data_IF_925383867071
#
_entry.id   IF_925383867071
#
_cell.length_a   1.000
_cell.length_b   1.000
_cell.length_c   1.000
_cell.angle_alpha   90.00
_cell.angle_beta   90.00
_cell.angle_gamma   90.00
#
_symmetry.space_group_name_H-M   'P 1'
#
loop_
_entity.id
_entity.type
_entity.pdbx_description
1 polymer ?
#
# COMPACT_ATOMS: atom_id res chain seq x y z
N UNK A 1 -3.31 -2.62 -14.59
CA UNK A 1 -3.78 -2.04 -15.38
C UNK A 1 -5.15 -1.91 -15.44
N UNK A 2 -5.82 -3.12 -15.44
CA UNK A 2 -7.00 -3.46 -15.39
C UNK A 2 -8.28 -2.51 -13.83
N UNK A 3 -7.20 -1.75 -12.74
CA UNK A 3 -7.39 -0.52 -11.68
C UNK A 3 -6.77 0.23 -12.17
N UNK A 4 -6.74 0.53 -13.74
CA UNK A 4 -6.47 2.32 -13.56
C UNK A 4 -4.59 2.73 -14.01
N UNK A 5 -3.77 1.98 -13.76
CA UNK A 5 -2.66 1.89 -13.45
C UNK A 5 -2.24 2.30 -15.50
N UNK A 6 -1.14 3.21 -15.43
CA UNK A 6 -0.81 3.59 -17.03
C UNK A 6 0.77 2.82 -17.71
N UNK A 7 0.84 2.01 -16.42
CA UNK A 7 2.23 1.75 -16.74
C UNK A 7 2.34 0.46 -15.28
N UNK A 8 3.14 -0.92 -15.51
CA UNK A 8 2.66 -2.00 -14.48
C UNK A 8 4.22 -2.42 -14.94
N UNK A 9 5.03 -2.73 -13.72
CA UNK A 9 6.21 -3.18 -13.44
C UNK A 9 6.16 -4.20 -12.55
N UNK A 10 7.15 -5.54 -13.21
CA UNK A 10 7.13 -6.58 -12.30
C UNK A 10 8.35 -6.82 -11.20
N UNK A 11 8.18 -6.28 -10.23
CA UNK A 11 9.72 -6.57 -9.28
C UNK A 11 10.54 -7.91 -9.20
N UNK A 12 9.38 -9.12 -9.72
CA UNK A 12 10.16 -10.20 -9.91
C UNK A 12 11.99 -10.03 -11.13
N UNK A 13 11.33 -9.55 -12.41
CA UNK A 13 12.41 -8.98 -12.89
C UNK A 13 13.10 -7.79 -13.64
N UNK A 14 12.39 -6.78 -12.76
CA UNK A 14 13.17 -5.30 -12.82
C UNK A 14 13.07 -4.62 -11.38
N UNK A 15 14.17 -4.07 -11.44
CA UNK A 15 14.60 -3.30 -10.15
C UNK A 15 13.84 -2.24 -9.85
N UNK A 16 12.68 -1.47 -9.95
CA UNK A 16 12.14 -0.30 -10.20
C UNK A 16 13.55 0.90 -9.62
N UNK A 17 13.83 1.07 -8.60
CA UNK A 17 14.99 2.12 -8.65
C UNK A 17 16.13 1.91 -9.26
N UNK A 18 16.67 1.39 -10.50
CA UNK A 18 17.29 0.79 -11.61
C UNK A 18 17.07 1.57 -12.39
N UNK A 19 15.49 2.00 -12.81
CA UNK A 19 14.68 2.99 -14.06
C UNK A 19 15.63 4.21 -13.81
N UNK A 20 15.41 4.90 -15.31
CA UNK A 20 15.78 6.29 -15.29
C UNK A 20 14.69 7.21 -15.00
N UNK A 21 13.25 6.97 -15.18
CA UNK A 21 12.30 7.84 -14.80
C UNK A 21 12.25 8.46 -13.29
N UNK A 22 11.45 9.33 -13.89
CA UNK A 22 11.48 9.87 -12.55
C UNK A 22 9.94 10.26 -11.38
N UNK A 23 9.90 10.45 -10.18
CA UNK A 23 8.53 10.17 -9.91
C UNK A 23 8.35 11.43 -9.23
N UNK A 24 7.18 12.27 -8.88
CA UNK A 24 7.24 13.49 -8.19
C UNK A 24 6.24 12.53 -6.48
N UNK A 25 5.97 11.14 -6.63
CA UNK A 25 5.24 10.69 -5.43
C UNK A 25 5.58 9.23 -5.58
N UNK A 26 6.46 8.93 -4.46
CA UNK A 26 6.76 7.67 -4.51
C UNK A 26 5.65 6.97 -3.15
N UNK A 27 4.68 6.28 -3.24
CA UNK A 27 4.34 5.68 -2.07
C UNK A 27 4.19 3.79 -1.76
N UNK A 28 4.58 3.87 -1.04
CA UNK A 28 5.70 2.76 -0.47
C UNK A 28 4.51 2.03 0.54
N UNK A 29 3.36 1.22 0.07
CA UNK A 29 2.32 0.66 0.73
C UNK A 29 3.30 -0.48 1.49
N UNK A 30 4.17 -0.96 1.27
CA UNK A 30 4.38 -2.26 1.73
C UNK A 30 5.62 -1.93 2.97
N UNK A 31 6.45 -1.05 2.49
CA UNK A 31 7.34 -0.45 3.57
C UNK A 31 9.06 -1.53 2.65
N UNK A 32 8.93 -2.18 1.97
CA UNK A 32 10.15 -3.11 1.10
C UNK A 32 11.02 -1.98 0.24
N UNK A 33 10.62 -0.67 -0.05
CA UNK A 33 11.54 0.36 -0.70
C UNK A 33 12.60 1.21 0.29
N UNK A 34 13.65 0.84 0.16
CA UNK A 34 14.73 1.84 0.61
C UNK A 34 14.63 3.00 0.19
N UNK A 35 14.28 4.03 1.15
CA UNK A 35 14.28 5.03 0.71
C UNK A 35 15.15 6.12 0.19
N UNK A 36 16.73 5.89 0.48
CA UNK A 36 17.90 5.97 -0.08
C UNK A 36 17.82 5.62 -1.41
N UNK A 37 17.46 4.54 -1.98
CA UNK A 37 17.63 4.14 -3.00
C UNK A 37 16.36 4.93 -4.20
N UNK A 38 15.04 4.73 -3.13
CA UNK A 38 14.28 5.63 -4.30
C UNK A 38 13.92 7.43 -4.37
N UNK A 39 15.35 7.69 -3.23
CA UNK A 39 15.88 9.00 -3.51
C UNK A 39 16.27 8.93 -4.87
N UNK A 40 16.84 8.15 -5.67
CA UNK A 40 17.57 8.36 -6.90
C UNK A 40 16.51 8.31 -8.03
N UNK A 41 15.56 8.07 -7.49
CA UNK A 41 14.31 7.82 -8.81
C UNK A 41 13.17 8.79 -8.33
N UNK A 42 13.61 9.84 -7.48
CA UNK A 42 12.16 11.31 -6.98
C UNK A 42 13.08 12.34 -7.61
N UNK A 43 11.71 13.29 -8.56
CA UNK A 43 12.25 14.70 -8.95
C UNK A 43 12.32 15.36 -7.82
N UNK A 44 12.95 16.43 -8.15
CA UNK A 44 13.91 17.16 -6.93
C UNK A 44 12.57 17.83 -6.05
N UNK A 45 11.35 18.38 -6.53
CA UNK A 45 10.49 18.41 -5.10
C UNK A 45 9.62 17.42 -4.85
N UNK A 46 10.07 15.98 -5.29
CA UNK A 46 9.32 15.02 -5.17
C UNK A 46 9.25 14.12 -3.92
N UNK A 47 8.15 13.67 -3.46
CA UNK A 47 7.84 13.04 -2.09
C UNK A 47 8.20 11.43 -1.97
N UNK A 48 8.56 11.49 -0.95
CA UNK A 48 8.44 9.42 -0.55
C UNK A 48 7.64 9.43 0.95
N UNK A 49 6.54 8.76 0.54
CA UNK A 49 4.94 8.29 1.48
C UNK A 49 5.16 6.84 1.79
N UNK A 50 5.40 6.48 3.23
CA UNK A 50 5.50 5.17 3.72
C UNK A 50 4.26 5.13 5.23
N UNK A 51 3.77 3.97 4.91
CA UNK A 51 3.09 3.97 6.16
C UNK A 51 3.82 3.06 7.41
N UNK A 52 4.90 2.32 7.04
CA UNK A 52 6.02 1.43 7.79
C UNK A 52 6.81 2.48 7.76
N UNK A 53 7.21 2.04 9.34
CA UNK A 53 8.40 3.17 9.65
C UNK A 53 9.51 2.08 9.93
N UNK A 54 10.67 2.62 8.90
CA UNK A 54 12.20 1.76 9.04
C UNK A 54 13.00 2.40 9.75
N UNK A 55 13.83 2.05 10.00
CA UNK A 55 15.29 2.64 10.69
C UNK A 55 15.63 4.06 9.90
N UNK A 56 15.54 3.23 8.13
CA UNK A 56 16.47 4.47 7.52
C UNK A 56 15.44 5.74 7.64
N UNK A 57 14.20 5.40 7.32
CA UNK A 57 13.52 6.61 7.04
C UNK A 57 13.02 7.42 8.28
N UNK A 58 13.30 7.01 10.13
CA UNK A 58 13.34 7.36 11.05
C UNK A 58 14.76 8.14 10.96
N UNK A 59 16.05 7.84 10.48
CA UNK A 59 16.82 8.44 10.39
C UNK A 59 17.08 9.71 9.67
N UNK A 60 16.51 9.63 8.48
CA UNK A 60 15.96 10.73 7.30
C UNK A 60 15.10 11.77 7.92
N UNK A 61 14.20 11.33 8.50
CA UNK A 61 13.29 12.03 9.48
C UNK A 61 13.99 13.08 10.31
N UNK A 62 14.48 12.16 11.48
CA UNK A 62 15.65 12.76 12.78
C UNK A 62 16.66 13.87 11.80
N UNK A 63 16.97 13.60 10.71
CA UNK A 63 18.50 14.72 10.42
C UNK A 63 17.49 15.71 9.66
N UNK A 64 16.70 15.74 9.01
CA UNK A 64 15.45 16.89 8.41
C UNK A 64 15.17 17.37 9.66
N UNK A 65 14.62 17.18 10.61
CA UNK A 65 14.40 18.04 11.49
C UNK A 65 15.91 18.20 12.23
N UNK A 66 16.76 18.21 12.49
CA UNK A 66 18.09 18.70 12.61
C UNK A 66 18.37 20.17 11.93
N UNK A 67 17.63 19.97 10.49
CA UNK A 67 17.61 20.47 9.40
C UNK A 67 19.23 20.98 8.93
N UNK A 68 20.26 19.77 9.02
CA UNK A 68 21.30 18.90 8.29
C UNK A 68 20.80 18.72 7.11
N UNK A 69 19.92 18.07 6.73
CA UNK A 69 19.61 17.40 5.27
C UNK A 69 18.27 18.53 4.97
N UNK A 70 17.96 19.08 3.44
CA UNK A 70 16.95 19.48 3.28
C UNK A 70 16.08 18.27 2.20
N UNK A 71 15.66 17.47 3.43
CA UNK A 71 14.84 16.94 3.08
C UNK A 71 13.58 16.70 3.76
N UNK A 72 13.00 17.48 2.77
CA UNK A 72 11.16 17.24 3.18
C UNK A 72 10.50 16.04 2.26
N UNK A 73 11.01 15.53 1.48
CA UNK A 73 10.96 14.40 0.68
C UNK A 73 10.27 13.19 1.35
N UNK A 74 10.79 12.72 2.45
CA UNK A 74 10.06 11.70 3.33
C UNK A 74 9.21 12.02 4.12
N UNK A 75 8.00 11.06 3.71
CA UNK A 75 6.96 11.87 4.77
C UNK A 75 6.28 10.50 5.29
N UNK A 76 6.21 10.39 6.99
CA UNK A 76 5.38 9.17 7.35
C UNK A 76 4.10 9.24 7.93
N UNK A 77 3.35 8.21 7.49
CA UNK A 77 1.48 8.54 7.69
C UNK A 77 1.43 7.05 8.43
N UNK A 78 1.21 7.38 9.65
CA UNK A 78 0.56 6.55 10.68
C UNK A 78 -1.08 7.02 11.36
N UNK A 79 -1.63 6.41 10.06
CA UNK A 79 -3.50 6.87 10.21
C UNK A 79 -4.06 6.40 11.41
N UNK A 80 -3.18 5.17 12.70
CA UNK A 80 -3.53 5.00 14.03
C UNK A 80 -3.60 6.43 14.62
N UNK A 81 -2.46 7.34 14.69
CA UNK A 81 -2.54 8.62 15.49
C UNK A 81 -3.07 10.02 14.86
N UNK A 82 -4.30 9.42 14.04
CA UNK A 82 -5.13 10.62 13.90
C UNK A 82 -6.57 10.62 14.65
N UNK A 83 -7.06 11.94 15.32
CA UNK A 83 -8.18 11.94 16.17
C UNK A 83 -8.99 10.72 16.00
N UNK A 84 -9.88 10.43 16.42
CA UNK A 84 -10.86 9.45 16.50
C UNK A 84 -12.20 10.00 14.99
N UNK A 85 -12.49 10.92 15.17
CA UNK A 85 -13.66 11.94 14.25
C UNK A 85 -12.67 11.71 13.34
N UNK A 86 -12.01 12.12 13.11
CA UNK A 86 -10.88 12.38 11.56
C UNK A 86 -10.95 10.66 10.89
N UNK A 87 -10.77 9.71 11.53
CA UNK A 87 -10.55 8.93 10.96
C UNK A 87 -12.30 8.22 11.07
N UNK A 88 -13.03 8.28 11.45
CA UNK A 88 -14.57 8.42 11.14
C UNK A 88 -14.89 8.78 9.80
N UNK A 89 -14.26 10.18 9.49
CA UNK A 89 -14.36 10.84 8.39
C UNK A 89 -14.24 9.99 7.29
N UNK A 90 -12.95 9.82 7.21
CA UNK A 90 -12.22 8.94 6.11
C UNK A 90 -12.70 7.86 6.23
N UNK A 91 -12.87 7.20 6.82
CA UNK A 91 -13.62 5.74 6.59
C UNK A 91 -15.39 5.59 6.08
N UNK A 92 -15.78 6.98 6.41
CA UNK A 92 -17.14 7.55 5.77
C UNK A 92 -17.19 7.81 3.99
N UNK A 93 -15.94 8.14 3.81
CA UNK A 93 -15.36 9.00 2.42
C UNK A 93 -15.11 7.72 1.68
N UNK A 94 -14.68 6.58 2.15
CA UNK A 94 -14.19 5.38 1.87
C UNK A 94 -15.57 4.38 1.44
N UNK A 95 -16.29 4.51 2.10
CA UNK A 95 -17.54 3.84 1.67
C UNK A 95 -18.59 4.13 0.43
N UNK A 96 -18.96 5.75 0.74
CA UNK A 96 -19.37 6.12 -0.18
C UNK A 96 -18.43 6.32 -1.75
N UNK A 97 -17.33 5.53 -1.96
CA UNK A 97 -16.63 5.45 -3.09
C UNK A 97 -16.15 4.08 -3.12
N UNK A 98 -16.87 3.22 -2.37
CA UNK A 98 -16.97 1.95 -2.44
C UNK A 98 -18.64 1.62 -3.26
N UNK A 99 -19.52 2.33 -2.09
CA UNK A 99 -21.16 2.04 -2.87
C UNK A 99 -21.17 3.16 -4.15
N UNK A 100 -20.56 4.21 -4.54
CA UNK A 100 -20.50 4.42 -5.80
C UNK A 100 -19.35 3.84 -7.28
N UNK A 101 -18.94 2.81 -6.56
CA UNK A 101 -18.16 2.07 -7.64
C UNK A 101 -16.70 2.50 -7.96
N UNK A 102 -16.68 3.99 -7.34
CA UNK A 102 -15.34 4.47 -7.84
C UNK A 102 -13.75 3.71 -7.50
N UNK A 103 -14.13 2.85 -5.84
CA UNK A 103 -13.19 2.56 -5.25
C UNK A 103 -13.72 0.68 -5.87
N UNK A 104 -12.80 -0.05 -6.05
CA UNK A 104 -13.10 -1.37 -5.69
C UNK A 104 -11.91 -2.14 -5.36
N UNK A 105 -13.04 -3.29 -4.59
CA UNK A 105 -12.36 -4.47 -3.52
C UNK A 105 -11.91 -5.56 -4.89
N UNK A 106 -10.57 -5.71 -4.72
CA UNK A 106 -10.33 -6.81 -5.39
C UNK A 106 -10.12 -8.42 -4.30
N UNK A 107 -10.81 -9.04 -4.81
CA UNK A 107 -10.58 -10.40 -3.60
C UNK A 107 -9.81 -11.47 -4.76
N UNK A 108 -8.43 -12.05 -3.89
CA UNK A 108 -7.65 -12.90 -4.18
C UNK A 108 -8.02 -14.30 -4.09
N UNK A 109 -8.20 -14.19 -2.40
CA UNK A 109 -8.91 -15.52 -2.32
C UNK A 109 -9.92 -15.77 -1.40
N UNK A 110 -10.68 -16.47 -1.45
CA UNK A 110 -11.80 -17.15 -0.35
C UNK A 110 -11.69 -18.22 -0.05
N UNK A 111 -11.71 -18.21 1.37
CA UNK A 111 -11.47 -19.50 2.62
C UNK A 111 -12.93 -19.34 3.54
N UNK A 112 -13.33 -20.78 4.09
CA UNK A 112 -13.97 -20.78 4.44
C UNK A 112 -13.57 -20.85 5.87
N UNK A 113 -14.25 -20.26 7.04
CA UNK A 113 -13.87 -20.56 8.80
C UNK A 113 -12.37 -22.11 8.85
N UNK A 114 -13.20 -23.07 8.39
CA UNK A 114 -12.92 -23.73 9.18
C UNK A 114 -11.19 -24.25 8.22
N UNK A 115 -11.14 -23.07 7.44
CA UNK A 115 -9.78 -23.35 6.31
C UNK A 115 -8.77 -22.15 6.76
N UNK A 116 -8.93 -21.46 7.78
CA UNK A 116 -8.73 -20.38 8.26
C UNK A 116 -6.78 -20.34 8.49
N UNK A 117 -6.62 -21.59 8.89
CA UNK A 117 -5.02 -21.99 8.99
C UNK A 117 -4.40 -21.98 7.68
N UNK A 118 -5.33 -22.71 6.39
CA UNK A 118 -4.77 -22.19 5.45
C UNK A 118 -4.58 -21.18 4.61
N UNK A 119 -5.53 -20.56 4.75
CA UNK A 119 -5.43 -18.88 5.05
C UNK A 119 -4.29 -18.38 5.08
N UNK A 120 -3.84 -18.50 6.52
CA UNK A 120 -2.81 -17.60 7.40
C UNK A 120 -1.58 -18.37 6.63
N UNK A 121 -1.54 -19.61 6.30
CA UNK A 121 -0.31 -20.19 5.17
C UNK A 121 0.31 -19.03 4.52
N UNK A 122 -1.10 -19.33 3.50
CA UNK A 122 -0.99 -18.18 1.90
C UNK A 122 -0.57 -17.05 2.28
N UNK A 123 -1.44 -16.04 3.54
CA UNK A 123 -0.56 -15.05 3.88
C UNK A 123 0.82 -15.07 3.96
N UNK A 124 1.61 -15.81 5.00
CA UNK A 124 3.00 -15.99 5.27
C UNK A 124 4.13 -16.27 3.86
N UNK A 125 3.22 -16.70 2.86
CA UNK A 125 4.04 -17.17 1.63
C UNK A 125 4.70 -15.50 1.31
N UNK A 126 3.91 -14.05 1.47
CA UNK A 126 4.26 -13.06 0.74
C UNK A 126 3.96 -12.82 -0.36
N UNK A 127 3.30 -13.69 -1.04
CA UNK A 127 2.74 -13.53 -2.08
C UNK A 127 1.07 -13.13 -3.01
N UNK A 128 0.65 -12.83 -1.72
CA UNK A 128 -0.76 -12.40 -1.87
C UNK A 128 -1.02 -11.38 -2.67
N UNK A 129 -1.83 -11.50 -4.07
CA UNK A 129 -1.76 -10.77 -4.88
C UNK A 129 -3.20 -9.79 -4.53
N UNK A 130 -4.26 -9.78 -3.55
CA UNK A 130 -5.29 -8.82 -3.53
C UNK A 130 -6.03 -9.53 -2.20
N UNK A 131 -7.27 -9.01 -1.46
CA UNK A 131 -7.81 -9.10 -0.02
C UNK A 131 -7.66 -10.74 -0.15
N UNK A 132 -7.39 -11.24 1.31
CA UNK A 132 -7.97 -12.74 1.17
C UNK A 132 -9.81 -12.51 2.25
N UNK A 133 -10.40 -13.10 2.06
CA UNK A 133 -11.72 -13.17 2.47
C UNK A 133 -12.14 -14.18 3.40
N UNK A 134 -12.36 -14.17 4.93
CA UNK A 134 -13.08 -15.57 5.27
C UNK A 134 -14.26 -15.60 5.67
N UNK A 135 -15.17 -16.19 4.71
CA UNK A 135 -16.56 -16.81 4.75
C UNK A 135 -16.92 -17.43 6.01
N UNK A 136 -18.14 -16.56 6.39
CA UNK A 136 -18.75 -17.05 8.44
C UNK A 136 -19.47 -17.93 7.56
N UNK A 137 -20.43 -17.95 6.39
CA UNK A 137 -21.68 -18.99 6.10
C UNK A 137 -21.53 -19.74 4.60
N UNK A 138 -21.96 -20.90 5.04
CA UNK A 138 -22.30 -21.83 3.56
C UNK A 138 -22.98 -20.93 2.88
N UNK A 139 -23.45 -20.03 2.65
CA UNK A 139 -24.35 -19.22 1.97
C UNK A 139 -23.46 -19.39 0.51
N UNK A 140 -24.15 -20.39 -0.06
CA UNK A 140 -23.26 -20.47 -1.85
C UNK A 140 -24.46 -19.32 -2.57
N UNK A 141 -23.83 -18.43 -2.55
CA UNK A 141 -23.78 -17.57 -3.72
C UNK A 141 -23.97 -17.63 -5.16
N UNK A 142 -24.12 -17.90 -5.89
CA UNK A 142 -23.86 -18.28 -7.30
C UNK A 142 -23.30 -16.97 -7.77
N UNK A 143 -22.19 -16.86 -7.80
CA UNK A 143 -21.39 -15.53 -8.65
C UNK A 143 -20.91 -16.33 -9.63
N UNK A 144 -22.23 -16.39 -10.83
CA UNK A 144 -21.61 -16.40 -12.36
C UNK A 144 -21.18 -15.54 -12.36
N UNK A 145 -19.62 -15.73 -13.31
CA UNK A 145 -19.16 -15.09 -13.87
C UNK A 145 -19.77 -14.59 -15.43
N UNK A 146 -19.35 -13.38 -15.49
CA UNK A 146 -20.37 -12.71 -16.76
C UNK A 146 -18.76 -11.96 -17.04
#
# INVERSE_FOLDING_TARGET
RSLGADNVIDYNDTDVTAQMDKYDLIFDSVGKLNYAHSKRILNKDGSYLSPVLSLSLLFNLLMARLKIVKSRQALFSATGFLPAHTRRSMLQKLSEQLDTGILRTVVDRRYQLVDIVSAHHYLDTGHKRANVVIVMDDQQEGCQAA
#
